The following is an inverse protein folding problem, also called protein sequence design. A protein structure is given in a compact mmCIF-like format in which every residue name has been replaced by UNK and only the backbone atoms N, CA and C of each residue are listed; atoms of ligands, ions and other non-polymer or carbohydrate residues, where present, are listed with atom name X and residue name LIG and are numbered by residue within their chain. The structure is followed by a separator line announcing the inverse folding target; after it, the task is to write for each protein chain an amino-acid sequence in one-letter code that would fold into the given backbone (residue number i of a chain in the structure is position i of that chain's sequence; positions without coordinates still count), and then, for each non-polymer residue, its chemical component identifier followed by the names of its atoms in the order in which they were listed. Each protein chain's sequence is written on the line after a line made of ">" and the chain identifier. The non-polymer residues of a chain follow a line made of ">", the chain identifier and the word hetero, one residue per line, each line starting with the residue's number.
data_IF_527429140401
#
_entry.id   IF_527429140401
#
_cell.length_a   1.000
_cell.length_b   1.000
_cell.length_c   1.000
_cell.angle_alpha   90.00
_cell.angle_beta   90.00
_cell.angle_gamma   90.00
#
_symmetry.space_group_name_H-M   'P 1'
#
loop_
_entity.id
_entity.type
_entity.pdbx_description
1 polymer ?
#
# COMPACT_ATOMS: atom_id res chain seq x y z
N UNK A 1 30.61 -0.62 26.30
CA UNK A 1 31.17 -0.43 24.63
C UNK A 1 30.31 -2.09 23.75
N UNK A 2 29.31 -2.12 23.71
CA UNK A 2 28.28 -3.15 23.04
C UNK A 2 28.86 -3.05 21.41
N UNK A 3 29.73 -3.45 20.82
CA UNK A 3 29.70 -3.71 19.13
C UNK A 3 28.99 -4.24 18.64
N UNK A 4 27.66 -3.96 18.52
CA UNK A 4 27.03 -4.67 17.74
C UNK A 4 27.73 -5.14 16.37
N UNK A 5 27.90 -6.18 16.02
CA UNK A 5 28.43 -6.79 15.26
C UNK A 5 27.13 -7.13 13.78
N UNK A 6 27.29 -5.79 13.01
CA UNK A 6 26.67 -5.81 12.16
C UNK A 6 27.03 -7.00 10.67
N UNK A 7 26.06 -8.02 11.08
CA UNK A 7 26.21 -8.94 9.87
C UNK A 7 25.99 -8.45 8.73
N UNK A 8 26.76 -8.27 7.96
CA UNK A 8 26.42 -7.63 6.36
C UNK A 8 25.89 -8.82 5.41
N UNK A 9 24.99 -8.60 4.78
CA UNK A 9 25.02 -9.96 3.64
C UNK A 9 26.51 -10.01 2.95
N UNK A 10 26.36 -11.21 2.54
CA UNK A 10 27.31 -11.43 1.88
C UNK A 10 27.15 -10.82 0.49
N UNK A 11 28.00 -10.70 -0.55
CA UNK A 11 27.40 -10.36 -1.89
C UNK A 11 26.68 -10.99 -2.72
N UNK A 12 27.10 -12.15 -3.06
CA UNK A 12 25.54 -13.16 -3.54
C UNK A 12 24.74 -13.12 -2.71
N UNK A 13 24.30 -13.07 -1.26
CA UNK A 13 23.04 -12.62 -0.86
C UNK A 13 22.88 -11.61 -1.02
N UNK A 14 23.35 -10.53 -1.36
CA UNK A 14 22.51 -9.06 -1.38
C UNK A 14 22.00 -9.18 -3.02
N UNK A 15 23.18 -9.60 -3.58
CA UNK A 15 22.25 -9.85 -5.00
C UNK A 15 21.30 -10.80 -5.31
N UNK A 16 21.10 -11.82 -4.75
CA UNK A 16 19.86 -12.60 -4.88
C UNK A 16 19.07 -11.69 -4.60
N UNK A 17 18.91 -11.31 -3.41
CA UNK A 17 17.64 -10.26 -2.63
C UNK A 17 17.08 -9.71 -3.31
N UNK A 18 18.05 -8.79 -4.37
CA UNK A 18 18.17 -7.71 -4.94
C UNK A 18 17.39 -8.36 -6.38
N UNK A 19 17.75 -9.30 -7.03
CA UNK A 19 17.11 -9.91 -8.06
C UNK A 19 15.55 -10.01 -7.90
N UNK A 20 15.05 -10.98 -6.50
CA UNK A 20 13.74 -11.25 -6.50
C UNK A 20 13.06 -10.20 -5.92
N UNK A 21 13.10 -9.23 -5.16
CA UNK A 21 12.87 -8.27 -5.15
C UNK A 21 12.59 -7.65 -6.48
N UNK A 22 13.50 -6.92 -7.28
CA UNK A 22 13.14 -6.53 -8.56
C UNK A 22 12.17 -6.98 -9.37
N UNK A 23 12.52 -8.50 -9.45
CA UNK A 23 11.30 -9.62 -10.60
C UNK A 23 10.18 -9.49 -10.12
N UNK A 24 10.02 -9.62 -8.86
CA UNK A 24 8.75 -9.66 -8.07
C UNK A 24 7.64 -7.61 -8.34
N UNK A 25 8.02 -6.93 -8.01
CA UNK A 25 8.44 -5.54 -8.09
C UNK A 25 8.00 -5.23 -9.28
N UNK A 26 8.88 -6.01 -10.73
CA UNK A 26 8.75 -5.96 -12.16
C UNK A 26 6.83 -6.57 -12.37
N UNK A 27 6.98 -7.82 -11.89
CA UNK A 27 5.39 -8.29 -11.93
C UNK A 27 4.45 -8.21 -11.27
N UNK A 28 4.51 -7.40 -10.14
CA UNK A 28 3.37 -7.18 -9.51
C UNK A 28 2.76 -5.22 -10.21
N UNK A 29 3.85 -4.65 -10.59
CA UNK A 29 3.42 -3.46 -11.04
C UNK A 29 2.72 -3.82 -12.68
N UNK A 30 3.66 -4.78 -13.28
CA UNK A 30 2.67 -5.29 -14.71
C UNK A 30 1.06 -5.67 -14.38
N UNK A 31 1.10 -6.35 -13.43
CA UNK A 31 -0.54 -6.99 -13.00
C UNK A 31 -1.08 -5.54 -12.59
N UNK A 32 -0.69 -4.45 -12.21
CA UNK A 32 -1.44 -3.58 -11.55
C UNK A 32 -1.67 -2.20 -13.08
N UNK A 33 -1.08 -2.17 -13.52
CA UNK A 33 -0.66 -2.20 -14.77
C UNK A 33 -1.23 -1.98 -15.76
N UNK A 34 -1.98 -3.31 -15.47
CA UNK A 34 -3.06 -4.44 -16.65
C UNK A 34 -4.76 -3.36 -16.16
N UNK A 35 -4.22 -3.55 -15.04
CA UNK A 35 -5.88 -2.75 -14.19
C UNK A 35 -5.59 -1.59 -14.53
N UNK A 36 -5.03 -0.85 -14.22
CA UNK A 36 -5.07 1.06 -14.75
C UNK A 36 -5.78 0.86 -16.22
N UNK A 37 -4.48 0.38 -17.14
CA UNK A 37 -5.10 0.85 -18.28
C UNK A 37 -6.36 0.08 -18.37
N UNK A 38 -7.30 -1.07 -17.96
CA UNK A 38 -8.51 -1.58 -17.96
C UNK A 38 -9.41 -0.38 -17.68
N UNK A 39 -9.33 0.13 -16.66
CA UNK A 39 -9.98 1.36 -15.66
C UNK A 39 -9.83 2.33 -16.79
N UNK A 40 -9.27 3.39 -17.30
CA UNK A 40 -9.09 4.25 -18.34
C UNK A 40 -9.74 3.84 -19.39
N UNK A 41 -9.55 2.82 -19.98
CA UNK A 41 -10.27 2.28 -21.33
C UNK A 41 -11.77 2.57 -21.34
N UNK A 42 -11.79 1.99 -20.09
CA UNK A 42 -14.13 1.68 -20.02
C UNK A 42 -14.65 2.90 -19.28
N UNK A 43 -15.16 4.02 -19.93
CA UNK A 43 -15.58 5.19 -18.95
C UNK A 43 -16.52 4.82 -17.92
N UNK A 44 -17.33 3.81 -18.27
CA UNK A 44 -18.51 3.29 -17.09
C UNK A 44 -17.96 2.93 -15.52
N UNK A 45 -16.14 2.33 -15.54
CA UNK A 45 -16.10 2.82 -14.39
C UNK A 45 -15.44 3.48 -13.54
N UNK A 46 -15.00 5.02 -14.14
CA UNK A 46 -14.70 6.44 -14.02
C UNK A 46 -15.92 7.09 -13.19
N UNK A 47 -16.95 6.29 -13.62
CA UNK A 47 -18.33 7.18 -12.81
C UNK A 47 -18.83 6.50 -11.90
N UNK A 48 -18.52 5.58 -11.09
CA UNK A 48 -18.71 4.61 -10.03
C UNK A 48 -17.32 5.15 -8.78
N UNK A 49 -17.45 5.49 -7.33
CA UNK A 49 -16.83 6.03 -6.71
C UNK A 49 -16.10 4.40 -6.20
N UNK A 50 -16.99 3.14 -6.39
CA UNK A 50 -15.94 2.04 -6.02
C UNK A 50 -14.91 1.26 -6.67
N UNK A 51 -15.03 2.26 -8.64
CA UNK A 51 -13.68 1.34 -9.18
C UNK A 51 -12.33 2.96 -9.16
N UNK A 52 -12.95 3.57 -8.64
CA UNK A 52 -11.87 5.17 -8.58
C UNK A 52 -10.93 5.03 -7.39
N UNK A 53 -11.87 4.77 -6.01
CA UNK A 53 -11.41 4.46 -4.44
C UNK A 53 -10.35 3.32 -4.86
N UNK A 54 -10.71 1.90 -5.76
CA UNK A 54 -10.27 0.93 -6.25
C UNK A 54 -8.99 1.66 -6.73
N UNK A 55 -9.04 2.25 -8.25
CA UNK A 55 -7.84 2.32 -9.12
C UNK A 55 -6.58 3.32 -8.44
N UNK A 56 -7.37 4.10 -7.44
CA UNK A 56 -5.94 4.62 -6.65
C UNK A 56 -5.39 3.83 -5.58
N UNK A 57 -6.00 2.74 -4.99
CA UNK A 57 -5.14 2.10 -4.06
C UNK A 57 -4.70 0.84 -5.36
N UNK A 58 -4.78 0.76 -6.04
CA UNK A 58 -3.94 0.25 -6.90
C UNK A 58 -2.33 0.90 -7.46
N UNK A 59 -2.90 2.10 -7.98
CA UNK A 59 -1.90 3.44 -8.46
C UNK A 59 -0.76 3.63 -7.12
N UNK A 60 -1.25 3.68 -5.95
CA UNK A 60 -0.93 3.98 -4.42
C UNK A 60 0.12 2.78 -4.56
N UNK A 61 -0.08 1.37 -4.78
CA UNK A 61 0.48 0.29 -4.66
C UNK A 61 1.93 0.16 -5.37
N UNK A 62 1.26 0.43 -6.80
CA UNK A 62 2.29 0.56 -7.70
C UNK A 62 3.63 1.09 -7.52
N UNK A 63 3.07 2.63 -6.96
CA UNK A 63 4.01 3.88 -6.36
C UNK A 63 5.00 3.40 -5.43
N UNK A 64 4.41 2.94 -4.44
CA UNK A 64 5.00 2.22 -3.25
C UNK A 64 5.94 1.24 -3.11
N UNK A 65 5.35 0.77 -4.32
CA UNK A 65 6.86 -1.23 -4.64
C UNK A 65 7.73 -0.04 -5.29
N UNK A 66 7.78 0.63 -6.34
CA UNK A 66 8.27 1.29 -6.93
C UNK A 66 9.81 2.17 -6.10
N UNK A 67 9.15 2.90 -5.33
CA UNK A 67 9.76 3.54 -4.09
C UNK A 67 10.20 2.45 -3.34
N UNK A 68 9.75 1.32 -2.64
CA UNK A 68 10.01 0.61 -1.63
C UNK A 68 11.36 -0.60 -2.38
N UNK A 69 11.10 -0.96 -4.07
CA UNK A 69 12.21 -1.67 -4.65
C UNK A 69 13.74 -0.70 -4.69
N UNK A 70 13.11 0.59 -5.03
CA UNK A 70 14.45 1.86 -5.16
C UNK A 70 14.98 2.00 -4.08
N UNK A 71 14.16 2.13 -3.05
CA UNK A 71 15.28 2.38 -2.04
C UNK A 71 16.13 0.94 -0.92
N UNK A 72 15.61 -0.27 -1.15
CA UNK A 72 16.18 -1.64 -1.15
C UNK A 72 17.33 -1.94 -2.17
N UNK A 73 17.31 -1.45 -3.37
CA UNK A 73 18.44 -1.47 -4.09
C UNK A 73 19.37 -0.40 -4.01
N UNK A 74 19.25 0.97 -3.86
CA UNK A 74 20.16 1.39 -3.05
C UNK A 74 21.03 1.24 -1.68
N UNK A 75 20.24 0.70 -1.29
CA UNK A 75 20.72 0.41 1.06
C UNK A 75 21.88 -0.51 0.26
N UNK A 76 21.87 -1.27 -1.12
CA UNK A 76 23.24 -2.07 -1.61
C UNK A 76 24.57 -1.63 -2.63
N UNK A 77 23.38 -0.55 -3.23
CA UNK A 77 24.30 -0.27 -4.63
C UNK A 77 24.69 0.94 -4.65
N UNK A 78 24.36 1.96 -3.85
CA UNK A 78 25.48 3.05 -4.26
C UNK A 78 25.14 4.18 -2.83
N UNK A 79 26.08 5.33 -2.60
CA UNK A 79 25.84 6.54 -1.51
C UNK A 79 25.20 7.75 -2.68
N UNK A 80 23.68 7.82 -1.83
CA UNK A 80 22.79 8.51 -2.67
C UNK A 80 23.00 10.39 -1.82
N UNK A 81 22.58 11.34 -2.95
CA UNK A 81 22.53 12.55 -2.16
C UNK A 81 21.10 12.46 -1.01
N UNK A 82 21.31 12.84 0.11
CA UNK A 82 20.73 13.14 0.90
C UNK A 82 19.26 13.60 0.79
N UNK A 83 19.05 14.88 -0.14
CA UNK A 83 17.86 15.49 -0.56
C UNK A 83 17.33 14.41 -1.31
N UNK A 84 17.95 14.09 -2.54
CA UNK A 84 17.24 12.69 -3.03
C UNK A 84 16.62 11.54 -2.06
N UNK A 85 17.07 11.09 -1.27
CA UNK A 85 16.73 10.41 -0.27
C UNK A 85 15.64 10.48 0.51
N UNK A 86 16.16 12.02 1.16
CA UNK A 86 14.86 12.62 1.75
C UNK A 86 13.33 12.32 0.81
N UNK A 87 13.48 12.87 -0.60
CA UNK A 87 12.03 12.77 -1.48
C UNK A 87 11.96 11.45 -0.99
N UNK A 88 12.54 10.31 -1.55
CA UNK A 88 12.02 9.04 -1.80
C UNK A 88 11.24 7.95 -0.19
N UNK A 89 12.16 8.19 0.56
CA UNK A 89 11.62 8.20 1.99
C UNK A 89 10.29 8.84 2.29
N UNK A 90 10.41 9.83 2.26
CA UNK A 90 8.98 10.79 2.37
C UNK A 90 8.08 10.73 1.24
N UNK A 91 8.62 10.00 0.49
CA UNK A 91 6.82 9.75 -1.05
C UNK A 91 6.91 7.96 -0.15
N UNK A 92 7.85 6.82 -0.11
CA UNK A 92 7.21 6.17 0.46
C UNK A 92 6.68 5.67 1.81
N UNK A 93 7.18 6.81 2.86
CA UNK A 93 6.17 6.55 4.14
C UNK A 93 4.65 7.12 3.86
N UNK A 94 4.39 8.20 2.89
CA UNK A 94 3.10 8.67 2.38
C UNK A 94 2.59 7.93 1.89
N UNK A 95 2.53 7.32 0.86
CA UNK A 95 1.81 6.08 0.48
C UNK A 95 1.83 5.16 1.11
N UNK A 96 2.90 4.50 2.24
CA UNK A 96 2.41 3.82 3.08
C UNK A 96 1.48 3.85 3.90
N UNK A 97 1.27 5.19 4.42
CA UNK A 97 0.02 6.05 5.08
C UNK A 97 -1.19 5.66 4.50
N UNK A 98 -1.35 6.29 3.25
CA UNK A 98 -2.21 6.39 2.13
C UNK A 98 -3.10 5.08 2.48
N UNK A 99 -2.68 3.84 1.90
CA UNK A 99 -3.02 2.39 1.97
C UNK A 99 -4.41 2.68 3.07
N UNK A 100 -3.94 1.91 4.03
CA UNK A 100 -4.75 1.97 5.33
C UNK A 100 -6.29 2.97 5.26
N UNK A 101 -6.22 4.46 4.97
CA UNK A 101 -6.44 5.42 4.77
C UNK A 101 -7.79 4.98 3.86
N UNK A 102 -7.01 4.63 2.33
CA UNK A 102 -7.95 4.63 1.37
C UNK A 102 -8.94 3.23 1.63
N UNK A 103 -8.40 2.24 2.30
CA UNK A 103 -9.22 0.74 3.08
C UNK A 103 -10.55 1.32 3.01
N UNK A 104 -9.84 2.29 4.75
CA UNK A 104 -11.00 2.99 5.68
C UNK A 104 -12.49 3.00 4.53
N UNK A 105 -11.75 4.84 4.15
CA UNK A 105 -12.34 5.08 2.35
C UNK A 105 -13.54 4.35 2.21
N UNK A 106 -13.00 2.76 1.35
CA UNK A 106 -13.36 1.84 1.05
C UNK A 106 -14.46 1.32 1.80
N UNK A 107 -14.46 1.51 2.95
CA UNK A 107 -15.20 0.27 3.93
C UNK A 107 -16.26 1.26 4.34
N UNK A 108 -16.23 2.82 4.12
CA UNK A 108 -17.45 3.84 4.28
C UNK A 108 -18.33 3.62 3.42
N UNK A 109 -17.51 3.63 2.03
CA UNK A 109 -18.31 3.72 0.52
C UNK A 109 -19.24 2.61 0.67
N UNK A 110 -18.83 1.69 0.91
CA UNK A 110 -19.46 0.15 1.01
C UNK A 110 -20.40 0.05 2.07
N UNK A 111 -20.62 0.45 3.34
CA UNK A 111 -21.32 0.99 4.42
C UNK A 111 -22.49 1.72 3.66
N UNK A 112 -22.17 2.76 2.83
CA UNK A 112 -23.12 4.06 2.37
C UNK A 112 -23.82 2.89 1.12
N UNK A 113 -23.53 2.03 0.46
CA UNK A 113 -24.03 1.33 -0.57
C UNK A 113 -24.71 0.18 0.18
N UNK A 114 -24.76 -0.44 1.29
CA UNK A 114 -25.52 -0.92 1.72
C UNK A 114 -26.52 -0.84 2.58
N UNK A 115 -26.35 0.11 3.28
CA UNK A 115 -27.01 0.65 4.59
C UNK A 115 -27.90 1.74 4.29
N UNK A 116 -27.33 2.63 3.42
CA UNK A 116 -27.88 3.65 2.96
C UNK A 116 -28.14 3.77 0.90
N UNK A 117 -28.79 2.94 0.43
CA UNK A 117 -28.79 2.54 -0.86
C UNK A 117 -29.57 3.65 -1.89
N UNK A 118 -30.75 4.14 -1.55
CA UNK A 118 -30.96 5.21 -1.84
C UNK A 118 -30.29 6.80 -1.62
N UNK A 119 -29.47 7.10 -0.95
CA UNK A 119 -28.71 8.13 -0.94
C UNK A 119 -27.14 8.25 -1.46
N UNK A 120 -26.85 6.57 -1.57
CA UNK A 120 -25.62 6.42 -2.33
C UNK A 120 -24.92 6.93 -3.39
N UNK A 121 -25.86 7.25 -4.61
CA UNK A 121 -25.88 7.92 -5.54
C UNK A 121 -25.49 9.97 -5.51
N UNK A 122 -26.25 10.23 -4.37
CA UNK A 122 -25.63 11.81 -4.01
C UNK A 122 -24.58 11.77 -3.01
N UNK A 123 -24.32 10.79 -2.16
CA UNK A 123 -23.38 10.94 -1.30
C UNK A 123 -21.83 10.81 -2.10
N UNK A 124 -21.94 9.86 -2.36
CA UNK A 124 -20.88 8.97 -3.32
C UNK A 124 -20.78 9.72 -5.07
N UNK A 125 -20.56 10.48 -4.99
CA UNK A 125 -19.96 10.66 -6.07
C UNK A 125 -19.09 10.94 -6.75
N UNK A 126 -18.27 10.46 -8.33
CA UNK A 126 -16.98 10.55 -8.36
C UNK A 126 -16.29 12.33 -8.05
N UNK A 127 -16.64 13.46 -8.42
CA UNK A 127 -16.32 14.41 -7.79
C UNK A 127 -15.59 14.15 -6.42
N UNK A 128 -16.92 14.01 -5.62
CA UNK A 128 -16.65 13.87 -4.15
C UNK A 128 -15.63 12.91 -3.60
N UNK A 129 -15.34 11.97 -4.60
CA UNK A 129 -14.35 11.07 -4.48
C UNK A 129 -13.05 11.21 -4.63
N UNK A 130 -12.78 12.33 -6.05
CA UNK A 130 -11.68 12.83 -5.73
C UNK A 130 -11.24 13.84 -4.85
N UNK A 131 -12.12 14.34 -4.38
CA UNK A 131 -11.78 15.13 -3.02
C UNK A 131 -11.21 14.75 -1.92
N UNK A 132 -12.18 13.76 -1.74
CA UNK A 132 -11.51 12.54 -0.81
C UNK A 132 -10.18 12.21 -0.82
N UNK A 133 -9.78 11.72 -2.05
CA UNK A 133 -8.23 11.01 -2.36
C UNK A 133 -7.49 12.09 -2.55
N UNK A 134 -7.91 13.40 -2.83
CA UNK A 134 -6.77 14.90 -2.46
C UNK A 134 -6.52 14.91 -0.83
N UNK A 135 -7.85 14.43 0.16
CA UNK A 135 -7.57 14.76 1.30
C UNK A 135 -6.87 13.22 2.24
N UNK A 136 -6.96 12.32 1.40
CA UNK A 136 -6.19 11.03 1.91
C UNK A 136 -4.75 11.69 1.60
N UNK A 137 -4.06 12.27 0.35
CA UNK A 137 -2.94 12.49 0.02
C UNK A 137 -2.36 13.69 1.23
N UNK A 138 -3.10 14.43 1.53
CA UNK A 138 -2.99 15.21 2.44
C UNK A 138 -2.75 14.99 3.95
N UNK A 139 -3.36 14.23 4.31
CA UNK A 139 -3.35 12.84 5.62
C UNK A 139 -2.13 12.28 5.21
N UNK A 140 -1.82 11.79 4.90
CA UNK A 140 -0.83 10.77 5.04
C UNK A 140 0.38 11.47 4.27
N UNK A 141 0.61 12.64 4.05
CA UNK A 141 1.95 13.47 4.05
C UNK A 141 1.69 14.17 4.80
N UNK A 142 1.23 14.68 5.66
CA UNK A 142 1.30 15.42 7.19
C UNK A 142 2.79 14.81 8.06
N UNK A 143 2.62 13.40 8.64
CA UNK A 143 3.83 12.45 8.97
C UNK A 143 5.27 13.36 8.45
N UNK A 144 5.45 12.71 6.74
CA UNK A 144 6.38 12.87 6.49
C UNK A 144 6.89 14.36 6.40
N UNK A 145 6.07 15.43 6.12
CA UNK A 145 6.42 16.58 6.13
C UNK A 145 7.22 17.60 7.31
N UNK A 146 6.24 17.29 7.95
CA UNK A 146 6.79 17.25 9.24
C UNK A 146 8.22 16.46 9.71
N UNK A 147 8.62 15.38 9.52
CA UNK A 147 9.81 15.21 9.54
C UNK A 147 11.05 16.00 8.28
N UNK A 148 10.71 16.02 7.16
CA UNK A 148 11.39 16.99 6.53
C UNK A 148 11.27 18.17 7.02
N UNK A 149 10.64 18.83 7.75
CA UNK A 149 10.63 19.91 8.02
C UNK A 149 11.62 20.64 9.74
N UNK A 150 11.83 19.74 10.55
CA UNK A 150 12.30 19.46 11.46
C UNK A 150 13.53 18.96 10.83
N UNK A 151 13.97 18.42 10.03
CA UNK A 151 15.41 17.81 9.51
C UNK A 151 15.57 19.33 8.82
N UNK A 152 15.58 19.97 7.96
CA UNK A 152 15.81 21.12 7.68
C UNK A 152 15.94 22.53 8.96
N UNK A 153 15.22 22.20 10.12
CA UNK A 153 15.71 23.03 11.42
C UNK A 153 16.41 22.79 12.18
N UNK A 154 16.93 21.53 11.73
CA UNK A 154 18.09 20.71 13.03
C UNK A 154 19.71 21.00 12.39
N UNK A 155 19.24 20.54 10.49
CA UNK A 155 20.82 20.25 9.87
C UNK A 155 21.08 21.57 8.91
N UNK A 156 21.97 21.71 8.72
CA UNK A 156 22.92 22.38 7.78
C UNK A 156 22.45 22.47 5.97
N UNK A 157 22.64 23.48 5.49
CA UNK A 157 22.22 23.16 4.08
C UNK A 157 23.38 22.24 3.16
N UNK A 158 24.78 22.36 3.82
CA UNK A 158 25.17 21.57 3.37
C UNK A 158 25.51 20.03 3.47
N UNK A 159 24.39 19.72 4.81
CA UNK A 159 24.43 18.18 4.88
C UNK A 159 23.49 17.45 3.60
N UNK A 160 22.37 18.88 3.33
CA UNK A 160 21.69 18.09 1.90
C UNK A 160 22.26 17.73 0.58
N UNK A 161 23.57 18.49 0.84
CA UNK A 161 24.22 18.23 -0.60
C UNK A 161 25.43 16.48 -0.34
N UNK A 162 25.59 16.67 0.64
CA UNK A 162 26.40 15.24 1.33
C UNK A 162 25.38 13.68 0.93
N UNK A 163 26.06 12.92 0.57
CA UNK A 163 26.13 11.37 0.22
C UNK A 163 25.96 10.80 1.29
N UNK A 164 24.74 9.62 1.32
CA UNK A 164 24.35 9.27 2.70
C UNK A 164 24.17 7.24 2.26
N UNK A 165 24.70 6.41 2.43
CA UNK A 165 23.09 5.54 2.74
C UNK A 165 22.06 5.61 2.51
N UNK A 166 20.89 5.22 1.81
CA UNK A 166 19.76 5.71 1.98
C UNK A 166 18.66 4.62 2.57
N UNK A 167 18.75 4.96 4.06
CA UNK A 167 18.10 4.26 4.60
C UNK A 167 17.63 5.70 5.97
N UNK A 168 16.54 5.37 6.49
CA UNK A 168 16.00 6.31 7.33
C UNK A 168 16.44 6.48 8.72
N UNK A 169 17.29 5.54 9.14
CA UNK A 169 17.69 5.89 10.67
C UNK A 169 18.86 6.70 10.73
N UNK A 170 19.69 6.64 9.05
CA UNK A 170 21.00 7.64 8.99
C UNK A 170 20.14 9.36 8.76
N UNK A 171 19.60 9.42 8.15
CA UNK A 171 18.70 10.70 7.66
C UNK A 171 17.92 11.24 9.42
N UNK A 172 17.12 10.72 10.42
CA UNK A 172 16.59 10.53 11.44
C UNK A 172 16.89 9.65 12.45
N UNK A 173 18.66 10.07 13.09
CA UNK A 173 18.62 8.91 14.34
C UNK A 173 17.79 9.33 15.76
N UNK A 174 17.25 10.24 15.89
CA UNK A 174 17.13 10.92 16.92
C UNK A 174 15.85 9.92 17.80
N UNK A 175 15.46 10.09 18.84
CA UNK A 175 14.30 9.07 19.49
C UNK A 175 13.37 9.71 19.68
N UNK A 176 13.22 11.01 19.34
CA UNK A 176 12.18 11.73 19.35
C UNK A 176 11.49 11.76 17.71
N UNK A 177 12.27 11.85 16.77
CA UNK A 177 11.53 11.39 15.04
C UNK A 177 10.79 9.33 15.91
N UNK A 178 11.69 8.78 16.32
CA UNK A 178 11.18 7.44 16.11
C UNK A 178 9.61 7.22 17.05
N UNK A 179 9.79 8.36 18.02
CA UNK A 179 8.46 7.95 18.91
C UNK A 179 7.68 8.74 18.57
N UNK A 180 7.52 9.98 17.48
CA UNK A 180 6.48 10.47 16.57
C UNK A 180 6.17 9.56 15.61
N UNK A 181 6.71 9.41 14.86
CA UNK A 181 6.77 8.01 13.79
C UNK A 181 5.70 7.04 14.71
N UNK A 182 6.13 6.09 15.39
CA UNK A 182 5.59 5.83 16.38
C UNK A 182 3.72 5.77 16.48
N UNK A 183 4.01 7.51 17.22
CA UNK A 183 3.07 7.63 18.08
C UNK A 183 1.75 8.39 16.63
N UNK A 184 2.44 8.82 15.41
CA UNK A 184 1.87 8.65 13.97
C UNK A 184 0.90 7.55 13.75
N UNK A 185 1.97 6.71 13.97
CA UNK A 185 1.45 4.80 12.94
C UNK A 185 0.30 4.68 13.91
N UNK A 186 0.44 4.98 15.42
CA UNK A 186 -0.88 4.39 16.48
C UNK A 186 -2.04 4.90 16.03
N UNK A 187 -1.86 6.87 16.25
CA UNK A 187 -3.11 7.10 15.96
C UNK A 187 -3.83 6.95 14.32
N UNK A 188 -3.41 6.67 13.34
CA UNK A 188 -3.80 6.37 12.17
C UNK A 188 -4.28 4.97 12.09
N UNK A 189 -3.83 4.14 12.71
CA UNK A 189 -4.09 3.07 12.89
C UNK A 189 -5.55 2.51 13.43
N UNK A 190 -5.22 3.04 14.53
CA UNK A 190 -6.81 3.38 15.84
C UNK A 190 -7.50 3.95 14.98
N UNK A 191 -7.78 4.96 14.17
CA UNK A 191 -8.26 5.38 13.15
C UNK A 191 -9.28 4.80 12.68
N UNK A 192 -8.68 4.02 11.45
CA UNK A 192 -8.48 2.80 10.76
C UNK A 192 -9.78 1.85 11.32
N UNK A 193 -9.23 1.30 12.19
CA UNK A 193 -9.83 -0.07 12.86
C UNK A 193 -11.31 0.66 13.56
N UNK A 194 -11.08 2.05 14.24
CA UNK A 194 -12.37 2.24 14.68
C UNK A 194 -13.71 2.47 13.47
N UNK A 195 -13.03 2.93 12.25
CA UNK A 195 -13.89 2.94 10.91
C UNK A 195 -14.01 1.75 10.59
N UNK A 196 -13.14 0.81 10.79
CA UNK A 196 -13.30 -0.43 9.90
C UNK A 196 -14.41 -1.57 11.14
N UNK A 197 -14.05 -1.36 12.29
CA UNK A 197 -15.32 -2.78 13.49
C UNK A 197 -16.62 -2.15 12.94
N UNK A 198 -16.82 -0.18 13.17
CA UNK A 198 -17.84 0.00 12.69
C UNK A 198 -18.39 -0.17 11.68
N UNK A 199 -18.19 0.29 10.45
CA UNK A 199 -18.84 -0.09 9.26
C UNK A 199 -19.27 -1.47 9.34
N UNK A 200 -17.81 -2.63 9.20
CA UNK A 200 -18.53 -4.03 9.30
C UNK A 200 -19.33 -4.50 10.09
N UNK A 201 -19.59 -3.59 11.69
CA UNK A 201 -20.93 -4.14 12.32
C UNK A 201 -22.06 -3.90 11.49
N UNK A 202 -22.14 -2.52 11.13
CA UNK A 202 -23.16 -1.86 10.71
C UNK A 202 -23.64 -2.80 9.42
N UNK A 203 -22.60 -3.62 8.35
CA UNK A 203 -23.40 -3.93 7.30
C UNK A 203 -23.50 -5.50 7.67
N UNK A 204 -22.81 -5.88 8.40
CA UNK A 204 -22.93 -7.22 9.10
C UNK A 204 -24.67 -6.94 9.53
N UNK A 205 -25.09 -6.60 10.51
CA UNK A 205 -26.04 -6.38 11.06
C UNK A 205 -26.99 -6.20 9.77
N UNK A 206 -26.91 -5.09 8.94
CA UNK A 206 -28.29 -4.94 7.75
C UNK A 206 -28.13 -5.78 7.04
N UNK A 207 -27.16 -6.64 6.79
CA UNK A 207 -27.19 -7.93 5.49
C UNK A 207 -27.85 -9.21 6.45
N UNK A 208 -27.85 -9.39 7.66
CA UNK A 208 -28.61 -10.26 8.65
C UNK A 208 -30.16 -10.18 8.62
N UNK A 209 -30.65 -8.72 8.25
CA UNK A 209 -32.02 -7.87 8.41
C UNK A 209 -32.47 -8.12 7.42
N UNK A 210 -31.36 -8.61 5.79
CA UNK A 210 -32.16 -8.74 4.47
C UNK A 210 -32.47 -10.33 4.51
N UNK A 211 -34.09 -9.71 4.09
CA UNK A 211 -34.89 -11.37 4.06
C UNK A 211 -34.18 -12.54 3.16
N UNK A 212 -33.59 -11.87 1.89
CA UNK A 212 -32.88 -12.90 0.57
C UNK A 212 -32.25 -13.80 1.16
N UNK A 213 -31.98 -15.08 1.06
CA UNK A 213 -31.03 -15.75 1.61
C UNK A 213 -29.62 -15.79 0.32
N UNK A 214 -29.96 -15.60 -0.90
CA UNK A 214 -29.04 -15.08 -1.75
C UNK A 214 -28.70 -13.87 -1.67
N UNK A 215 -28.70 -12.79 -1.41
CA UNK A 215 -28.18 -11.57 -1.25
C UNK A 215 -27.27 -11.48 0.07
N UNK A 216 -27.93 -12.01 1.08
CA UNK A 216 -27.56 -12.02 2.25
C UNK A 216 -25.88 -12.67 1.99
N UNK A 217 -25.80 -13.84 1.15
CA UNK A 217 -24.55 -15.15 1.14
C UNK A 217 -23.56 -13.80 0.12
N UNK A 218 -24.25 -13.22 -0.94
CA UNK A 218 -23.15 -12.54 -1.96
C UNK A 218 -22.49 -11.35 -1.19
N UNK A 219 -23.61 -10.68 -0.22
CA UNK A 219 -23.03 -9.50 0.38
C UNK A 219 -21.78 -9.99 1.56
N UNK A 220 -22.10 -10.83 2.21
CA UNK A 220 -21.42 -11.41 3.52
C UNK A 220 -19.48 -12.15 2.90
N UNK A 221 -20.11 -12.59 1.54
CA UNK A 221 -18.77 -12.95 0.99
C UNK A 221 -18.16 -11.67 0.18
N UNK A 222 -18.83 -11.00 -0.01
CA UNK A 222 -17.75 -9.34 -0.89
C UNK A 222 -17.36 -8.93 0.58
N UNK A 223 -18.13 -8.50 2.23
CA UNK A 223 -17.28 -8.17 3.23
C UNK A 223 -16.39 -9.06 3.61
N UNK A 224 -16.59 -10.63 3.52
CA UNK A 224 -15.47 -11.47 4.37
C UNK A 224 -14.08 -10.89 3.13
N UNK A 225 -13.85 -11.38 2.07
CA UNK A 225 -12.90 -10.83 1.19
C UNK A 225 -12.40 -9.54 1.02
N UNK A 226 -13.40 -8.25 1.73
CA UNK A 226 -12.38 -7.11 1.73
C UNK A 226 -11.83 -7.19 3.37
N UNK A 227 -12.56 -7.58 4.27
CA UNK A 227 -11.84 -8.00 5.42
C UNK A 227 -10.48 -8.83 5.52
N UNK A 228 -10.48 -9.68 4.43
CA UNK A 228 -9.04 -10.59 4.17
C UNK A 228 -7.91 -9.63 3.98
N UNK A 229 -8.53 -8.62 2.68
CA UNK A 229 -7.90 -7.81 2.50
C UNK A 229 -6.73 -6.50 3.32
N UNK A 230 -8.08 -6.42 3.91
CA UNK A 230 -7.67 -5.39 5.05
C UNK A 230 -6.71 -5.72 6.33
N UNK A 231 -6.68 -7.35 6.83
CA UNK A 231 -6.34 -7.71 7.17
C UNK A 231 -4.68 -8.27 6.95
N UNK A 232 -4.54 -8.32 5.58
CA UNK A 232 -3.63 -8.56 4.64
C UNK A 232 -2.75 -6.84 4.85
N UNK A 233 -3.31 -5.85 4.24
CA UNK A 233 -2.66 -4.71 4.47
C UNK A 233 -2.25 -4.32 6.05
N UNK A 234 -3.01 -4.68 6.99
CA UNK A 234 -2.93 -4.42 8.74
C UNK A 234 -1.24 -5.22 9.00
N UNK A 235 -1.32 -6.47 8.27
CA UNK A 235 0.12 -7.03 8.66
C UNK A 235 1.29 -6.17 8.03
N UNK A 236 1.37 -5.47 7.36
CA UNK A 236 2.80 -4.53 7.15
C UNK A 236 3.01 -3.67 8.44
N UNK A 237 2.44 -3.42 8.87
CA UNK A 237 2.31 -2.63 10.32
C UNK A 237 2.52 -3.12 11.54
N UNK A 238 2.54 -4.62 11.65
CA UNK A 238 3.17 -5.58 12.44
C UNK A 238 4.73 -6.01 12.24
N UNK A 239 5.73 -5.80 10.82
CA UNK A 239 6.66 -5.79 10.50
C UNK A 239 7.82 -5.53 11.21
N UNK A 240 7.43 -4.10 12.04
CA UNK A 240 8.37 -3.59 12.99
C UNK A 240 8.55 -4.83 14.40
N UNK A 241 7.32 -4.79 15.00
CA UNK A 241 7.23 -5.74 16.31
C UNK A 241 7.65 -7.55 15.20
N UNK A 242 7.36 -8.09 14.75
CA UNK A 242 8.10 -9.20 14.49
C UNK A 242 9.08 -9.09 14.17
N UNK A 243 9.83 -8.07 14.04
CA UNK A 243 11.37 -7.95 13.57
C UNK A 243 11.84 -7.99 15.04
N UNK A 244 11.36 -6.92 15.75
CA UNK A 244 11.57 -7.06 17.32
C UNK A 244 11.83 -8.20 18.20
N UNK A 245 10.43 -9.14 17.59
CA UNK A 245 10.22 -10.21 18.63
C UNK A 245 11.37 -11.04 17.53
N UNK A 246 11.13 -11.26 16.72
CA UNK A 246 11.96 -12.64 16.23
C UNK A 246 13.75 -12.62 16.19
N UNK A 247 14.11 -11.48 15.78
CA UNK A 247 15.33 -11.21 15.89
C UNK A 247 16.14 -11.67 16.70
N UNK A 248 16.33 -11.16 17.67
CA UNK A 248 16.69 -11.48 19.19
C UNK A 248 16.81 -13.21 19.47
N UNK A 249 15.74 -14.22 19.03
CA UNK A 249 15.95 -15.80 19.03
C UNK A 249 16.92 -15.97 17.76
N UNK A 250 17.16 -15.10 16.66
CA UNK A 250 17.87 -16.18 15.58
C UNK A 250 18.77 -14.69 15.21
N UNK A 251 19.76 -14.22 15.74
CA UNK A 251 20.49 -12.90 15.52
C UNK A 251 21.47 -13.40 14.86
N UNK A 252 22.16 -14.73 14.08
CA UNK A 252 23.04 -15.06 13.06
C UNK A 252 22.06 -15.08 11.63
N UNK A 253 20.54 -14.95 11.64
CA UNK A 253 20.08 -15.20 10.65
C UNK A 253 19.40 -13.44 10.31
N UNK A 254 19.25 -12.62 11.34
CA UNK A 254 18.99 -11.43 11.42
C UNK A 254 18.46 -10.54 9.75
N UNK A 255 19.38 -10.52 8.88
CA UNK A 255 19.31 -10.35 7.53
C UNK A 255 18.15 -10.84 6.75
N UNK A 256 18.25 -12.23 7.07
CA UNK A 256 17.62 -13.29 6.20
C UNK A 256 15.50 -12.75 6.63
N UNK A 257 15.96 -13.01 7.81
CA UNK A 257 14.74 -12.91 8.77
C UNK A 257 13.52 -11.25 8.50
N UNK A 258 14.69 -10.01 8.33
CA UNK A 258 14.02 -8.85 7.86
C UNK A 258 13.70 -9.20 6.77
N UNK A 259 14.43 -9.68 5.51
CA UNK A 259 14.04 -9.43 4.41
C UNK A 259 12.82 -10.97 3.83
N UNK A 260 12.25 -11.75 4.79
CA UNK A 260 11.61 -12.10 4.81
C UNK A 260 10.32 -12.04 5.22
N UNK A 261 10.34 -10.99 6.33
CA UNK A 261 9.34 -10.32 7.37
C UNK A 261 9.09 -8.74 5.86
N UNK A 262 9.35 -8.47 5.74
CA UNK A 262 9.87 -7.51 4.27
C UNK A 262 8.75 -7.93 2.81
N UNK A 263 9.00 -9.14 2.35
CA UNK A 263 8.71 -10.23 1.71
C UNK A 263 6.56 -10.39 1.92
N UNK A 264 6.79 -11.09 2.88
CA UNK A 264 5.73 -11.49 3.78
C UNK A 264 4.62 -9.92 4.27
N UNK A 265 5.00 -9.00 4.38
CA UNK A 265 4.15 -8.21 5.09
C UNK A 265 4.28 -6.77 4.03
N UNK A 266 4.78 -6.63 2.92
CA UNK A 266 4.77 -5.17 2.42
C UNK A 266 4.56 -6.33 0.53
N UNK A 267 5.58 -7.00 -0.06
CA UNK A 267 5.00 -7.66 -0.93
C UNK A 267 3.71 -8.35 -1.16
N UNK A 268 3.86 -9.33 -0.24
CA UNK A 268 2.34 -10.14 -0.43
C UNK A 268 1.09 -9.37 -0.79
N UNK A 269 0.68 -8.36 0.77
CA UNK A 269 -0.56 -7.66 0.40
C UNK A 269 -0.82 -7.37 -0.86
N UNK A 270 -0.03 -6.61 -1.35
CA UNK A 270 0.16 -5.93 -3.05
C UNK A 270 0.11 -6.71 -3.98
N UNK A 271 0.61 -8.30 -4.08
CA UNK A 271 0.13 -9.11 -5.07
C UNK A 271 -1.41 -9.65 -4.88
N UNK A 272 -1.53 -10.11 -3.72
CA UNK A 272 -3.19 -10.12 -3.23
C UNK A 272 -4.20 -9.25 -3.74
N UNK A 273 -4.16 -8.36 -3.12
CA UNK A 273 -4.84 -7.22 -3.46
C UNK A 273 -5.97 -7.34 -4.81
N UNK A 274 -5.12 -7.26 -5.83
CA UNK A 274 -5.68 -7.38 -7.40
C UNK A 274 -6.40 -8.99 -7.40
N UNK A 275 -5.95 -9.79 -7.19
CA UNK A 275 -6.18 -10.90 -7.26
C UNK A 275 -7.59 -11.14 -6.68
N UNK A 276 -7.77 -10.82 -5.09
CA UNK A 276 -8.57 -10.65 -4.32
C UNK A 276 -10.06 -9.88 -5.13
N UNK A 277 -9.53 -8.81 -5.06
CA UNK A 277 -10.69 -7.64 -6.50
C UNK A 277 -11.14 -8.26 -6.73
N UNK A 278 -9.80 -9.08 -8.46
CA UNK A 278 -10.89 -9.44 -9.25
C UNK A 278 -11.86 -10.97 -8.86
N UNK A 279 -11.39 -11.65 -8.02
CA UNK A 279 -12.66 -12.61 -7.60
C UNK A 279 -13.91 -11.92 -7.05
N UNK A 280 -14.05 -10.55 -6.77
CA UNK A 280 -15.16 -10.20 -5.36
C UNK A 280 -15.88 -9.17 -7.10
N UNK A 281 -15.11 -8.86 -7.87
CA UNK A 281 -15.27 -8.30 -9.48
C UNK A 281 -15.33 -8.72 -10.18
N UNK A 282 -16.49 -9.93 -11.03
CA UNK A 282 -16.03 -10.67 -11.72
C UNK A 282 -16.34 -9.88 -13.34
N UNK A 283 -17.30 -8.63 -13.45
CA UNK A 283 -17.53 -7.40 -14.29
C UNK A 283 -16.04 -6.51 -14.71
N UNK A 284 -15.26 -6.61 -13.53
CA UNK A 284 -13.96 -5.49 -14.04
C UNK A 284 -13.13 -6.59 -14.45
N UNK A 285 -12.95 -7.87 -13.97
CA UNK A 285 -11.89 -9.03 -14.88
C UNK A 285 -12.21 -9.64 -16.17
N UNK A 286 -13.83 -9.53 -16.15
CA UNK A 286 -14.11 -9.56 -17.55
C UNK A 286 -13.67 -9.04 -18.69
N UNK A 287 -13.83 -7.90 -18.34
CA UNK A 287 -13.54 -6.15 -19.35
C UNK A 287 -12.13 -6.82 -19.33
N UNK A 288 -11.45 -6.74 -18.63
CA UNK A 288 -9.88 -6.88 -18.29
C UNK A 288 -9.15 -8.38 -19.34
N UNK A 289 -10.17 -9.29 -19.23
CA UNK A 289 -9.56 -10.45 -20.02
C UNK A 289 -10.34 -10.06 -21.59
N UNK A 290 -11.11 -9.31 -21.87
CA UNK A 290 -11.66 -9.15 -23.15
C UNK A 290 -10.95 -7.64 -23.92
N UNK A 291 -10.73 -6.80 -23.32
CA UNK A 291 -10.06 -6.04 -23.37
C UNK A 291 -8.17 -6.16 -24.06
N UNK A 292 -7.59 -7.49 -23.47
CA UNK A 292 -6.22 -7.77 -23.64
C UNK A 292 -5.97 -9.00 -24.57
N UNK A 293 -7.18 -9.78 -24.40
CA UNK A 293 -7.29 -11.22 -25.40
C UNK A 293 -7.86 -10.38 -26.64
N UNK A 294 -8.64 -9.53 -27.04
CA UNK A 294 -8.89 -8.80 -28.39
C UNK A 294 -7.79 -8.07 -28.47
N UNK A 295 -6.95 -6.88 -28.08
CA UNK A 295 -5.70 -6.41 -28.73
C UNK A 295 -4.50 -7.69 -28.71
N UNK A 296 -4.42 -8.59 -28.28
CA UNK A 296 -3.52 -9.98 -28.85
C UNK A 296 -3.93 -10.64 -29.93
N UNK A 297 -4.88 -10.54 -30.36
CA UNK A 297 -5.53 -11.23 -31.18
C UNK A 297 -4.98 -10.32 -32.24
N UNK A 298 -5.40 -8.75 -32.59
CA UNK A 298 -5.21 -7.80 -33.34
C UNK A 298 -4.02 -7.54 -33.72
N UNK A 299 -3.51 -7.79 -33.06
CA UNK A 299 -1.55 -7.45 -33.02
C UNK A 299 -1.06 -8.76 -34.00
N UNK A 300 -1.74 -10.25 -33.72
CA UNK A 300 -1.29 -11.04 -34.35
C UNK A 300 -2.31 -11.03 -35.76
N UNK A 301 -3.18 -10.34 -36.30
CA UNK A 301 -3.67 -10.21 -37.73
C UNK A 301 -3.09 -9.25 -38.69
N UNK A 302 -2.38 -8.73 -37.96
CA UNK A 302 -1.63 -7.30 -38.50
C UNK A 302 -0.73 -7.42 -38.65
N UNK A 303 0.27 -8.42 -39.98
CA UNK A 303 1.56 -8.63 -39.74
C UNK A 303 1.92 -7.23 -40.27
N UNK A 304 3.08 -6.76 -39.88
CA UNK A 304 4.10 -5.37 -40.52
C UNK A 304 4.52 -5.61 -42.33
#
# INVERSE_FOLDING_TARGET
>A
MNSTIWIVDSFEEALAKNIVIVSLGLFINFINGMLVVTFFSNPMFSRDSRYILYIHLVINDMLMICVSVTLYVLTYASLVDVSLCCILIALGSTTFMITPLNLAGMAIERFIAICKPLHHSQICTPQRTYIFICLLWVLGAIPSLADIIILFSIQPISFFRSVVLCYPFNLFPSKAHKDRTTASQIIYMSLVWIILIYTYCRVMFTARKAASKGSAKKARSTILLHGVQLLLCMLSYFTPVLDMIVTPFFPFHRTKITFFNYLLTNIMPRLLSPLIYGVRDQKFMKQMKEYFTCRVIIVKIVPK
#
